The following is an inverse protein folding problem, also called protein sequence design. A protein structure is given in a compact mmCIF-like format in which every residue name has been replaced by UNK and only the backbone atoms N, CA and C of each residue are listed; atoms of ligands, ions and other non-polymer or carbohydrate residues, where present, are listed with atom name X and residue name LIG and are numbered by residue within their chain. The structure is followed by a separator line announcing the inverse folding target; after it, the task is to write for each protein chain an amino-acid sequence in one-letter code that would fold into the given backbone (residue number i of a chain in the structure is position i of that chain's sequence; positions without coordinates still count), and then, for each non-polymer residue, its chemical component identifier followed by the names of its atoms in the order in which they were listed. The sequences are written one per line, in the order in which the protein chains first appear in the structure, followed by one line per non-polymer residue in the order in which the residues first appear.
data_IF_877279831914
#
_entry.id   IF_877279831914
#
_cell.length_a   1.000
_cell.length_b   1.000
_cell.length_c   1.000
_cell.angle_alpha   90.00
_cell.angle_beta   90.00
_cell.angle_gamma   90.00
#
_symmetry.space_group_name_H-M   'P 1'
#
loop_
_entity.id
_entity.type
_entity.pdbx_description
1 polymer ?
#
# COMPACT_ATOMS: atom_id res chain seq x y z
N UNK A 1 -4.89 -10.00 -0.06
CA UNK A 1 -4.87 -8.67 -0.90
C UNK A 1 -3.56 -7.87 -0.38
N UNK A 2 -3.69 -7.47 1.13
CA UNK A 2 -3.61 -6.28 1.52
C UNK A 2 -1.67 -6.40 1.11
N UNK A 3 -0.70 -7.37 1.22
CA UNK A 3 0.09 -7.64 0.84
C UNK A 3 0.86 -7.47 -0.82
N UNK A 4 -0.10 -7.46 -1.51
CA UNK A 4 0.63 -7.15 -3.50
C UNK A 4 0.62 -5.67 -3.77
N UNK A 5 -0.19 -4.63 -3.00
CA UNK A 5 0.44 -3.97 -3.03
C UNK A 5 0.87 -3.22 -2.28
N UNK A 6 1.95 -3.75 -1.33
CA UNK A 6 2.94 -2.75 -0.60
C UNK A 6 3.84 -1.93 -1.17
N UNK A 7 4.08 -1.77 -2.39
CA UNK A 7 5.12 -1.07 -3.16
C UNK A 7 6.44 -2.36 -3.79
N UNK A 8 6.78 -3.17 -2.94
CA UNK A 8 7.69 -4.31 -3.20
C UNK A 8 6.96 -5.48 -4.28
N UNK A 9 6.14 -6.14 -4.06
CA UNK A 9 5.78 -7.22 -4.89
C UNK A 9 5.22 -6.25 -6.17
N UNK A 10 4.25 -5.03 -6.16
CA UNK A 10 3.94 -4.48 -7.59
C UNK A 10 4.97 -2.94 -6.73
N UNK A 11 5.72 -1.82 -7.95
CA UNK A 11 6.47 -1.25 -7.71
C UNK A 11 5.61 0.17 -7.62
N UNK A 12 5.81 0.95 -7.31
CA UNK A 12 4.89 2.05 -7.01
C UNK A 12 4.28 3.13 -8.44
N UNK A 13 5.43 2.60 -9.48
CA UNK A 13 4.89 3.21 -10.63
C UNK A 13 4.08 2.18 -11.58
N UNK A 14 4.50 0.90 -11.17
CA UNK A 14 3.10 0.29 -12.11
C UNK A 14 1.71 0.05 -11.13
N UNK A 15 1.51 0.70 -10.06
CA UNK A 15 -0.04 0.96 -9.57
C UNK A 15 -0.77 1.64 -10.49
N UNK A 16 -2.19 1.28 -10.47
CA UNK A 16 -3.09 2.09 -11.18
C UNK A 16 -3.47 3.17 -10.17
N UNK A 17 -3.75 4.29 -10.60
CA UNK A 17 -3.92 5.74 -9.71
C UNK A 17 -4.55 5.13 -8.58
N UNK A 18 -5.54 4.71 -8.81
CA UNK A 18 -6.63 4.67 -6.98
C UNK A 18 -5.80 3.85 -6.07
N UNK A 19 -4.85 2.79 -6.53
CA UNK A 19 -3.83 2.22 -5.54
C UNK A 19 -2.74 3.17 -5.21
N UNK A 20 -2.23 3.67 -5.70
CA UNK A 20 -1.27 4.73 -5.83
C UNK A 20 -1.17 5.78 -5.06
N UNK A 21 -2.20 6.73 -4.92
CA UNK A 21 -2.82 7.65 -4.34
C UNK A 21 -3.14 7.26 -2.69
N UNK A 22 -4.32 6.48 -3.34
CA UNK A 22 -5.26 6.40 -1.85
C UNK A 22 -5.03 5.26 -0.65
N UNK A 23 -4.52 3.47 -1.57
CA UNK A 23 -3.97 2.58 -1.17
C UNK A 23 -3.29 2.05 -0.16
N UNK A 24 -2.34 2.49 -0.99
CA UNK A 24 -0.44 2.37 -0.19
C UNK A 24 -0.44 2.88 0.89
N UNK A 25 -1.39 4.00 1.04
CA UNK A 25 -0.57 5.22 2.02
C UNK A 25 -1.49 4.34 3.46
N UNK A 26 -2.41 4.11 2.96
CA UNK A 26 -3.34 3.48 4.41
C UNK A 26 -3.29 1.99 4.68
N UNK A 27 -2.73 1.50 3.81
CA UNK A 27 -2.22 -0.12 3.77
C UNK A 27 -1.06 -0.08 5.05
N UNK A 28 -0.96 -1.23 6.29
CA UNK A 28 -0.06 -0.61 6.98
C UNK A 28 1.36 -2.00 6.50
N UNK A 29 0.85 -2.92 5.91
CA UNK A 29 2.00 -3.71 5.34
C UNK A 29 2.95 -2.75 4.60
N UNK A 30 2.34 -2.03 3.94
CA UNK A 30 3.86 -1.03 2.98
C UNK A 30 4.10 -0.10 4.19
N UNK A 31 4.15 0.05 5.14
CA UNK A 31 4.61 0.98 6.41
C UNK A 31 5.46 -0.41 6.91
N UNK A 32 5.02 -0.95 7.10
CA UNK A 32 6.06 -2.37 7.84
C UNK A 32 7.05 -2.94 7.09
N UNK A 33 7.04 -2.79 6.12
CA UNK A 33 8.20 -3.46 4.09
C UNK A 33 9.02 -2.77 4.43
N UNK A 34 8.46 -1.33 4.20
CA UNK A 34 9.06 0.13 4.17
C UNK A 34 10.28 0.28 5.40
N UNK A 35 9.95 0.12 6.75
CA UNK A 35 10.12 -0.10 7.65
C UNK A 35 11.80 -0.85 8.02
N UNK A 36 11.60 -2.04 7.78
CA UNK A 36 12.39 -3.36 7.80
C UNK A 36 13.15 -2.64 6.34
N UNK A 37 12.86 -2.30 5.39
CA UNK A 37 13.97 -2.40 4.22
C UNK A 37 14.96 -1.23 4.55
N UNK A 38 14.22 -0.26 5.07
CA UNK A 38 15.35 0.47 5.32
C UNK A 38 15.98 0.56 6.66
N UNK A 39 15.61 -0.36 7.11
CA UNK A 39 16.63 -0.87 8.74
C UNK A 39 17.53 -1.71 7.73
N UNK A 40 17.56 -2.68 6.96
CA UNK A 40 18.68 -3.75 6.71
C UNK A 40 19.56 -3.66 5.43
N UNK A 41 18.66 -2.95 4.55
CA UNK A 41 19.06 -2.36 3.24
C UNK A 41 20.28 -1.55 2.76
N UNK A 42 20.65 -0.11 3.59
CA UNK A 42 21.16 0.53 3.81
C UNK A 42 22.77 0.35 3.58
N UNK A 43 22.94 -0.59 4.31
CA UNK A 43 24.63 -0.92 4.75
C UNK A 43 25.15 -2.13 3.68
N UNK A 44 24.51 -2.99 2.75
CA UNK A 44 24.62 -3.53 2.14
C UNK A 44 25.03 -3.10 0.59
N UNK A 45 26.30 -3.73 -0.08
CA UNK A 45 26.81 -3.24 -0.76
C UNK A 45 26.49 -4.82 -1.91
N UNK A 46 26.01 -4.22 -3.21
CA UNK A 46 25.96 -5.51 -4.22
C UNK A 46 26.78 -5.67 -4.96
N UNK A 47 26.73 -7.37 -4.67
CA UNK A 47 27.72 -7.56 -5.87
C UNK A 47 27.04 -8.81 -6.60
N UNK A 48 27.04 -8.56 -8.09
CA UNK A 48 26.18 -9.04 -8.57
C UNK A 48 26.70 -10.32 -9.12
N UNK A 49 25.91 -11.89 -8.86
CA UNK A 49 26.64 -12.79 -9.59
C UNK A 49 26.94 -13.04 -11.04
N UNK A 50 27.48 -13.86 -11.71
CA UNK A 50 27.66 -14.04 -13.16
C UNK A 50 26.28 -14.25 -14.15
N UNK A 51 25.25 -14.77 -13.32
CA UNK A 51 24.00 -15.07 -13.74
C UNK A 51 23.32 -14.19 -13.90
N UNK A 52 23.27 -12.70 -12.85
CA UNK A 52 22.56 -11.65 -12.63
C UNK A 52 23.25 -10.42 -13.51
N UNK A 53 24.23 -10.59 -14.19
CA UNK A 53 24.69 -9.98 -14.97
C UNK A 53 23.88 -9.96 -16.40
N UNK A 54 23.26 -8.39 -17.02
CA UNK A 54 22.55 -8.89 -17.83
C UNK A 54 24.30 -8.44 -19.05
N UNK A 55 24.20 -9.47 -19.70
CA UNK A 55 25.12 -9.97 -20.73
C UNK A 55 24.91 -8.95 -22.25
N UNK A 56 25.46 -8.20 -22.50
CA UNK A 56 25.72 -7.91 -23.94
C UNK A 56 26.99 -7.59 -24.98
N UNK A 57 26.95 -7.33 -26.64
CA UNK A 57 28.17 -7.61 -26.82
C UNK A 57 28.33 -5.78 -27.41
N UNK A 58 29.12 -5.24 -27.23
CA UNK A 58 28.96 -4.07 -27.92
C UNK A 58 29.59 -3.83 -29.38
N UNK A 59 28.90 -2.45 -29.90
CA UNK A 59 29.04 -2.61 -31.34
C UNK A 59 30.57 -2.29 -31.97
N UNK A 60 31.70 -2.94 -32.85
CA UNK A 60 32.57 -3.36 -33.07
C UNK A 60 33.00 -1.96 -33.26
N UNK A 61 35.02 -1.87 -32.77
CA UNK A 61 35.18 -0.84 -32.46
C UNK A 61 35.23 0.26 -31.20
N UNK A 62 34.02 -0.18 -30.29
CA UNK A 62 33.59 0.62 -29.11
C UNK A 62 33.88 -0.07 -27.37
N UNK A 63 34.32 0.59 -26.84
CA UNK A 63 34.47 -0.75 -25.88
C UNK A 63 33.32 -0.85 -24.79
N UNK A 64 33.29 -1.80 -23.78
CA UNK A 64 31.58 -1.32 -22.80
C UNK A 64 31.45 -0.35 -22.23
N UNK A 65 32.58 0.06 -21.38
CA UNK A 65 32.09 1.68 -21.05
C UNK A 65 31.83 2.46 -21.84
N UNK A 66 32.74 2.91 -22.83
CA UNK A 66 32.45 3.81 -24.08
C UNK A 66 30.42 3.57 -24.90
N UNK A 67 30.16 2.44 -25.08
CA UNK A 67 28.89 2.20 -24.81
C UNK A 67 27.80 2.39 -24.09
N UNK A 68 28.02 1.34 -22.98
CA UNK A 68 26.99 1.47 -21.87
C UNK A 68 27.49 2.22 -20.89
N UNK A 69 28.28 2.96 -20.81
CA UNK A 69 28.81 4.46 -20.00
C UNK A 69 27.65 5.56 -20.07
N UNK A 70 27.14 5.84 -20.62
CA UNK A 70 26.19 6.67 -21.57
C UNK A 70 24.93 6.01 -20.78
N UNK A 71 24.61 4.74 -21.05
CA UNK A 71 23.50 4.41 -20.72
C UNK A 71 23.50 4.45 -19.24
N UNK A 72 24.19 3.92 -18.51
CA UNK A 72 24.38 3.76 -16.72
C UNK A 72 24.09 5.01 -16.30
N UNK A 73 25.03 6.17 -17.04
CA UNK A 73 24.47 7.40 -16.03
C UNK A 73 23.43 8.19 -16.87
N UNK A 74 23.21 7.77 -18.18
CA UNK A 74 21.56 8.60 -17.88
C UNK A 74 20.04 7.82 -18.30
N UNK A 75 20.58 6.80 -18.32
CA UNK A 75 19.18 5.55 -18.36
C UNK A 75 19.15 5.13 -17.33
N UNK A 76 19.88 4.22 -17.33
CA UNK A 76 19.67 3.06 -15.55
C UNK A 76 19.81 4.07 -14.41
N UNK A 77 20.56 5.22 -14.44
CA UNK A 77 20.85 6.25 -13.41
C UNK A 77 21.49 5.41 -11.79
N UNK A 78 21.90 4.47 -12.20
CA UNK A 78 22.29 3.66 -10.93
C UNK A 78 22.90 2.06 -11.48
N UNK A 79 24.04 1.48 -10.85
CA UNK A 79 24.87 0.29 -11.28
C UNK A 79 25.88 0.18 -11.52
N UNK A 80 26.76 -0.84 -11.78
CA UNK A 80 28.17 -0.86 -12.17
C UNK A 80 28.35 -1.73 -13.66
N UNK A 81 29.39 -1.68 -14.28
CA UNK A 81 29.93 -2.28 -15.55
C UNK A 81 30.80 -3.04 -14.67
N UNK A 82 30.93 -4.57 -14.81
CA UNK A 82 32.26 -5.52 -14.45
C UNK A 82 33.26 -5.30 -14.97
N UNK A 83 33.45 -5.19 -16.70
CA UNK A 83 34.39 -4.40 -17.10
C UNK A 83 34.38 -3.54 -18.26
N UNK A 84 34.84 -2.83 -17.97
CA UNK A 84 34.95 -1.46 -18.98
C UNK A 84 35.73 -1.59 -19.97
N UNK A 85 36.53 -2.25 -19.58
CA UNK A 85 37.52 -2.39 -21.13
C UNK A 85 37.10 -3.42 -22.03
N UNK A 86 36.53 -4.54 -21.55
CA UNK A 86 36.17 -5.11 -22.49
C UNK A 86 35.42 -4.85 -23.79
N UNK A 87 35.79 -5.61 -24.71
CA UNK A 87 35.43 -5.60 -25.88
C UNK A 87 34.16 -6.51 -26.51
N UNK A 88 34.15 -7.61 -25.75
CA UNK A 88 32.89 -8.59 -25.79
C UNK A 88 32.66 -8.84 -24.92
N UNK A 89 31.35 -9.86 -24.57
CA UNK A 89 31.13 -10.09 -22.79
C UNK A 89 30.37 -9.01 -21.81
N UNK A 90 29.82 -7.74 -22.52
CA UNK A 90 29.97 -7.06 -21.06
C UNK A 90 28.86 -7.43 -20.38
N UNK A 91 29.33 -7.29 -18.74
CA UNK A 91 28.28 -7.16 -17.71
C UNK A 91 27.70 -6.23 -16.96
N UNK A 92 26.59 -6.14 -16.95
CA UNK A 92 26.02 -5.09 -16.56
C UNK A 92 25.20 -5.20 -15.15
N UNK A 93 25.24 -4.66 -14.09
CA UNK A 93 24.70 -5.13 -12.98
C UNK A 93 24.02 -3.70 -12.74
N UNK A 94 22.72 -3.59 -12.26
CA UNK A 94 21.44 -2.77 -12.16
C UNK A 94 21.69 -1.82 -10.43
N UNK A 95 22.10 -2.59 -10.10
CA UNK A 95 22.58 -2.27 -8.53
C UNK A 95 23.91 -1.66 -8.30
N UNK A 96 24.29 -1.15 -7.50
CA UNK A 96 25.88 -0.85 -6.92
C UNK A 96 25.70 -1.02 -5.27
N UNK A 97 24.57 -0.87 -4.86
CA UNK A 97 24.10 -0.38 -3.31
C UNK A 97 23.03 -0.87 -3.20
N UNK A 98 22.68 -0.99 -2.04
CA UNK A 98 20.94 -1.59 -1.31
C UNK A 98 20.63 -0.41 -0.88
N UNK A 99 20.77 0.94 -1.28
CA UNK A 99 20.42 2.51 -1.49
C UNK A 99 19.91 2.63 -2.57
N UNK A 100 20.16 2.30 -3.29
CA UNK A 100 19.88 2.49 -5.10
C UNK A 100 18.90 1.28 -5.36
N UNK A 101 18.83 0.14 -4.97
CA UNK A 101 17.88 -0.89 -4.55
C UNK A 101 16.55 -0.19 -4.08
N UNK A 102 16.82 0.51 -2.89
CA UNK A 102 15.63 0.86 -2.52
C UNK A 102 15.06 2.20 -2.89
N UNK A 103 15.58 2.89 -3.59
CA UNK A 103 15.57 4.37 -4.69
C UNK A 103 13.87 3.85 -5.38
N UNK A 104 14.72 2.79 -6.07
CA UNK A 104 13.87 2.40 -7.30
C UNK A 104 12.41 1.81 -7.01
N UNK A 105 12.19 0.97 -5.44
CA UNK A 105 11.07 0.50 -4.67
C UNK A 105 10.45 2.10 -3.53
N UNK A 106 10.64 3.95 -4.46
CA UNK A 106 10.19 4.36 -3.58
C UNK A 106 10.54 4.24 -1.49
N UNK A 107 11.40 3.73 -1.04
CA UNK A 107 12.17 4.10 -0.09
C UNK A 107 13.35 4.69 0.46
N UNK A 108 13.50 5.48 1.17
CA UNK A 108 14.42 6.24 1.58
C UNK A 108 15.30 5.45 2.86
N UNK A 109 16.49 5.50 3.26
CA UNK A 109 17.27 5.13 4.14
C UNK A 109 16.79 6.00 5.44
N UNK A 110 16.35 7.43 5.48
CA UNK A 110 15.91 7.75 6.51
C UNK A 110 14.30 7.48 6.71
N UNK A 111 13.60 6.38 6.55
CA UNK A 111 11.75 6.54 6.25
C UNK A 111 12.33 5.31 7.85
N UNK A 112 13.09 4.48 8.40
CA UNK A 112 12.92 3.37 9.59
C UNK A 112 11.68 4.14 10.28
N UNK A 113 11.83 5.20 11.06
CA UNK A 113 11.00 6.04 12.33
C UNK A 113 9.90 6.46 11.48
N UNK A 114 10.05 7.07 10.85
CA UNK A 114 8.16 7.15 10.19
C UNK A 114 7.64 6.05 10.25
N UNK A 115 7.86 5.21 9.37
CA UNK A 115 7.14 4.42 8.90
C UNK A 115 6.94 3.42 10.65
N UNK A 116 7.77 3.06 11.18
CA UNK A 116 7.73 2.71 12.55
C UNK A 116 6.70 3.31 13.30
N UNK A 117 6.28 4.79 13.36
CA UNK A 117 5.63 5.95 13.95
C UNK A 117 4.11 5.29 12.90
N UNK A 118 3.64 5.43 11.84
CA UNK A 118 2.85 5.09 11.29
C UNK A 118 2.35 3.78 11.75
N UNK A 119 3.08 2.74 11.85
CA UNK A 119 2.72 1.22 12.26
C UNK A 119 1.53 1.71 13.60
N UNK A 120 2.54 2.05 14.52
CA UNK A 120 2.19 2.14 15.65
C UNK A 120 0.91 2.96 15.98
N UNK A 121 0.57 3.89 15.47
CA UNK A 121 -0.31 4.79 15.17
C UNK A 121 -1.66 4.14 14.99
N UNK A 122 -1.10 3.29 13.82
CA UNK A 122 -2.44 2.45 13.27
C UNK A 122 -3.04 1.34 13.99
N UNK A 123 -2.33 0.54 15.07
CA UNK A 123 -2.58 -0.23 16.19
C UNK A 123 -3.45 0.66 17.22
N UNK A 124 -2.84 1.83 17.58
CA UNK A 124 -3.35 2.78 18.43
C UNK A 124 -4.65 2.98 17.94
N UNK A 125 -5.17 3.54 17.28
CA UNK A 125 -5.74 4.14 16.36
C UNK A 125 -6.98 2.72 15.96
N UNK A 126 -6.86 1.41 15.88
CA UNK A 126 -7.82 0.43 16.34
C UNK A 126 -8.10 0.04 17.13
N UNK A 127 -7.09 -0.37 18.50
CA UNK A 127 -7.72 -0.22 19.62
C UNK A 127 -8.92 0.85 20.06
N UNK A 128 -8.45 2.47 19.79
CA UNK A 128 -9.16 3.12 20.13
C UNK A 128 -10.31 3.22 19.38
N UNK A 129 -10.44 2.92 18.36
CA UNK A 129 -11.87 2.52 17.59
C UNK A 129 -12.30 1.18 18.29
N UNK A 130 -12.17 0.25 18.97
CA UNK A 130 -13.01 -0.83 19.16
C UNK A 130 -13.40 -0.45 20.68
N UNK A 131 -12.25 0.35 21.37
CA UNK A 131 -13.08 0.84 22.79
C UNK A 131 -14.16 1.93 22.54
N UNK A 132 -14.06 2.31 21.30
CA UNK A 132 -15.18 3.83 21.06
C UNK A 132 -16.40 3.05 20.44
N UNK A 133 -16.41 1.92 19.84
CA UNK A 133 -17.58 1.09 19.40
C UNK A 133 -18.41 0.60 20.82
N UNK A 134 -17.37 0.02 21.54
CA UNK A 134 -17.85 -1.39 22.70
C UNK A 134 -18.57 -0.01 23.51
N UNK A 135 -17.77 1.39 23.93
CA UNK A 135 -18.78 2.17 24.47
C UNK A 135 -19.76 2.82 24.04
N UNK A 136 -19.60 3.21 22.44
CA UNK A 136 -20.97 3.87 22.35
C UNK A 136 -21.97 2.92 21.59
N UNK A 137 -21.79 1.49 21.28
CA UNK A 137 -22.76 0.59 21.55
C UNK A 137 -23.25 -0.07 22.33
N UNK A 138 -22.75 0.08 23.23
CA UNK A 138 -23.10 -0.62 24.37
C UNK A 138 -23.20 -0.32 25.30
N UNK A 139 -22.69 0.88 26.02
CA UNK A 139 -22.87 2.01 26.97
C UNK A 139 -23.96 3.33 27.09
N UNK A 140 -23.63 4.12 25.96
CA UNK A 140 -24.36 4.99 25.42
C UNK A 140 -25.62 4.77 24.18
N UNK A 141 -25.34 3.21 23.90
CA UNK A 141 -26.73 2.99 23.54
C UNK A 141 -27.23 3.41 22.06
N UNK A 142 -25.44 4.01 21.49
CA UNK A 142 -26.07 4.58 19.86
C UNK A 142 -26.27 3.72 18.89
N UNK A 143 -27.59 3.72 18.63
CA UNK A 143 -28.28 2.81 17.75
C UNK A 143 -28.43 4.15 16.28
N UNK A 144 -27.04 3.20 15.53
CA UNK A 144 -27.05 3.90 13.96
C UNK A 144 -28.10 4.23 13.05
N UNK A 145 -28.79 5.35 13.41
CA UNK A 145 -30.32 5.81 12.29
C UNK A 145 -31.60 4.49 12.91
N UNK A 146 -30.67 3.55 12.72
CA UNK A 146 -32.42 2.63 12.72
C UNK A 146 -33.20 2.77 14.48
N UNK A 147 -32.87 3.29 15.29
CA UNK A 147 -33.73 3.89 16.40
C UNK A 147 -34.91 5.26 15.48
N UNK A 148 -35.04 5.68 14.56
CA UNK A 148 -35.61 6.74 14.55
C UNK A 148 -36.65 5.76 13.08
N UNK A 149 -36.14 4.66 12.43
CA UNK A 149 -36.93 3.85 11.32
C UNK A 149 -37.71 3.50 12.55
N UNK A 150 -37.68 2.45 13.68
CA UNK A 150 -38.29 1.69 14.44
C UNK A 150 -39.76 2.67 14.95
N UNK A 151 -39.58 3.82 15.37
CA UNK A 151 -40.15 4.96 15.92
C UNK A 151 -41.38 4.95 14.06
N UNK A 152 -41.15 5.33 13.26
CA UNK A 152 -41.80 5.37 12.26
C UNK A 152 -42.56 4.15 12.08
N UNK A 153 -42.32 2.93 11.79
CA UNK A 153 -42.72 1.80 11.96
C UNK A 153 -43.56 1.55 13.05
N UNK A 154 -43.69 1.63 14.60
CA UNK A 154 -44.53 1.77 15.42
C UNK A 154 -45.74 2.91 14.90
N UNK A 155 -45.61 3.87 14.97
CA UNK A 155 -46.44 5.23 14.68
C UNK A 155 -47.21 4.32 13.44
N UNK A 156 -46.94 4.07 12.14
CA UNK A 156 -47.80 3.56 11.29
C UNK A 156 -48.63 2.31 11.56
N UNK A 157 -47.82 1.40 12.36
CA UNK A 157 -48.76 0.26 12.56
C UNK A 157 -49.99 0.79 13.45
N UNK A 158 -49.58 1.80 14.51
CA UNK A 158 -50.74 2.39 15.43
C UNK A 158 -52.11 2.78 14.54
N UNK A 159 -52.02 3.98 13.56
CA UNK A 159 -52.45 4.02 12.45
C UNK A 159 -53.46 3.24 11.92
N UNK A 160 -52.69 2.12 11.83
CA UNK A 160 -53.25 1.12 10.68
C UNK A 160 -54.05 0.50 11.65
N UNK A 161 -54.22 -0.16 12.87
CA UNK A 161 -55.10 -0.83 13.82
C UNK A 161 -56.09 0.06 14.43
N UNK A 162 -55.90 1.67 14.57
CA UNK A 162 -56.69 1.80 14.99
C UNK A 162 -57.72 2.38 13.52
N UNK A 163 -57.21 2.66 12.35
CA UNK A 163 -58.26 2.74 11.34
C UNK A 163 -59.35 0.96 11.30
N UNK A 164 -58.72 0.23 11.52
CA UNK A 164 -59.87 -1.04 11.43
C UNK A 164 -60.28 -1.13 12.68
N UNK A 165 -60.24 -0.87 13.99
CA UNK A 165 -61.39 -0.54 15.34
C UNK A 165 -62.84 0.00 14.80
N UNK A 166 -62.65 1.17 13.75
CA UNK A 166 -63.77 1.65 12.86
C UNK A 166 -64.44 1.23 12.47
N UNK A 167 -63.81 0.17 11.47
CA UNK A 167 -64.69 -0.22 10.18
C UNK A 167 -64.97 -1.52 11.10
N UNK A 168 -64.79 -2.18 11.90
CA UNK A 168 -65.66 -3.01 12.99
C UNK A 168 -66.84 -2.67 13.59
N UNK A 169 -66.75 -1.44 14.66
CA UNK A 169 -67.79 -0.92 15.14
C UNK A 169 -69.12 -0.69 13.94
N UNK A 170 -68.53 0.32 12.73
CA UNK A 170 -69.66 0.61 11.65
C UNK A 170 -70.60 -0.43 11.24
N UNK A 171 -69.63 -1.50 11.24
CA UNK A 171 -70.81 -2.99 10.61
C UNK A 171 -71.34 -3.41 11.68
N UNK A 172 -71.32 -3.47 12.87
CA UNK A 172 -72.34 -4.16 14.45
C UNK A 172 -73.33 -3.39 14.63
N UNK A 173 -73.49 -1.79 13.84
CA UNK A 173 -74.82 -0.94 13.88
C UNK A 173 -75.61 -1.13 12.54
N UNK A 174 -74.84 -1.74 12.13
CA UNK A 174 -76.02 -2.17 10.49
C UNK A 174 -76.64 -3.05 10.30
#
# INVERSE_FOLDING_TARGET
MIALFNGIFTPYYAMPAFWKYWMYYVNPSTWFSRGVLSAVLPAVAVRCAPAELARFDPPPGSTCGEYAGGFVSSVAGAGYLEDPSATSDCGFCPYNDGGEYMASLNVQAGDKWPAFGIMVAFAVANWALVYLFVYAFRVRGWTFGLGGLSGRVAAVKARVVRGRGQEGEDKSEA
#
